data_IF_477080282673
#
_entry.id   IF_477080282673
#
_cell.length_a   1.000
_cell.length_b   1.000
_cell.length_c   1.000
_cell.angle_alpha   90.00
_cell.angle_beta   90.00
_cell.angle_gamma   90.00
#
_symmetry.space_group_name_H-M   'P 1'
#
loop_
_entity.id
_entity.type
_entity.pdbx_description
1 polymer ?
#
# COMPACT_ATOMS: atom_id res chain seq x y z
N UNK A 1 75.22 -27.76 18.85
CA UNK A 1 74.23 -27.13 19.88
C UNK A 1 73.04 -27.20 19.65
N UNK A 2 71.66 -27.75 20.02
CA UNK A 2 70.66 -27.32 20.27
C UNK A 2 69.67 -27.98 18.62
N UNK A 3 69.00 -28.86 18.98
CA UNK A 3 67.79 -28.87 19.52
C UNK A 3 66.78 -28.34 19.15
N UNK A 4 65.46 -28.60 18.09
CA UNK A 4 64.15 -28.17 18.15
C UNK A 4 63.48 -27.50 19.03
N UNK A 5 61.79 -27.17 18.87
CA UNK A 5 60.91 -28.01 17.58
C UNK A 5 59.88 -26.85 17.08
N UNK A 6 59.64 -27.04 15.80
CA UNK A 6 58.51 -26.02 14.97
C UNK A 6 57.43 -27.15 14.72
N UNK A 7 58.06 -28.49 14.50
CA UNK A 7 57.00 -29.42 13.76
C UNK A 7 56.24 -30.32 14.51
N UNK A 8 55.59 -29.90 15.68
CA UNK A 8 54.99 -30.23 16.66
C UNK A 8 53.39 -29.64 16.48
N UNK A 9 53.22 -28.42 15.47
CA UNK A 9 51.92 -28.20 15.89
C UNK A 9 51.10 -28.47 14.29
N UNK A 10 51.80 -29.13 13.33
CA UNK A 10 50.90 -28.95 12.15
C UNK A 10 50.08 -31.06 12.26
N UNK A 11 50.35 -31.67 13.73
CA UNK A 11 50.16 -32.85 13.37
C UNK A 11 49.21 -33.30 14.46
N UNK A 12 48.95 -31.87 15.24
CA UNK A 12 47.55 -32.09 16.17
C UNK A 12 46.12 -31.70 15.86
N UNK A 13 46.24 -30.94 14.47
CA UNK A 13 44.64 -31.12 13.75
C UNK A 13 44.13 -32.01 12.56
N UNK A 14 44.71 -33.17 12.58
CA UNK A 14 44.20 -34.15 11.54
C UNK A 14 44.22 -35.49 12.34
N UNK A 15 43.37 -35.22 13.78
CA UNK A 15 42.74 -36.21 14.75
C UNK A 15 41.44 -36.23 15.23
N UNK A 16 41.39 -35.28 14.55
CA UNK A 16 39.54 -34.51 14.67
C UNK A 16 38.29 -35.68 13.99
N UNK A 17 38.80 -36.40 13.15
CA UNK A 17 37.95 -37.28 12.35
C UNK A 17 37.66 -38.38 13.24
N UNK A 18 36.61 -38.11 14.09
CA UNK A 18 35.74 -39.74 14.10
C UNK A 18 35.00 -40.12 13.51
N UNK A 19 35.09 -41.28 13.83
CA UNK A 19 33.82 -42.23 13.15
C UNK A 19 32.81 -41.21 12.84
N UNK A 20 31.78 -41.01 11.94
CA UNK A 20 30.48 -40.50 12.19
C UNK A 20 30.02 -41.71 11.83
N UNK A 21 29.35 -42.01 12.94
CA UNK A 21 28.48 -43.35 13.33
C UNK A 21 27.14 -43.07 12.46
N UNK A 22 27.07 -44.23 11.36
CA UNK A 22 25.81 -43.63 10.76
C UNK A 22 24.58 -44.27 11.07
N UNK A 23 23.94 -43.45 11.36
CA UNK A 23 22.68 -43.90 12.45
C UNK A 23 21.79 -43.43 10.81
N UNK A 24 21.53 -44.85 10.37
CA UNK A 24 19.97 -45.27 9.92
C UNK A 24 19.38 -44.34 10.70
N UNK A 25 18.40 -43.18 9.35
CA UNK A 25 17.95 -41.88 9.11
C UNK A 25 16.03 -42.90 9.55
N UNK A 26 16.22 -43.30 10.70
CA UNK A 26 14.43 -43.43 10.99
C UNK A 26 13.97 -42.26 10.46
N UNK A 27 12.92 -42.57 9.68
CA UNK A 27 11.75 -41.29 9.08
C UNK A 27 11.19 -40.28 10.72
N UNK A 28 12.01 -39.58 10.90
CA UNK A 28 10.70 -38.61 11.74
C UNK A 28 9.85 -39.19 11.94
N UNK A 29 9.21 -39.54 12.73
CA UNK A 29 8.08 -39.53 13.12
C UNK A 29 7.77 -40.96 13.24
N UNK A 30 8.09 -41.84 12.63
CA UNK A 30 7.37 -43.80 13.10
C UNK A 30 8.19 -44.30 14.06
N UNK A 31 7.64 -45.06 15.02
CA UNK A 31 7.50 -45.40 16.51
C UNK A 31 8.52 -46.95 15.75
N UNK A 32 9.98 -46.89 16.33
CA UNK A 32 11.22 -48.00 16.03
C UNK A 32 9.87 -49.20 16.43
N UNK A 33 9.79 -49.13 17.52
CA UNK A 33 9.42 -50.55 18.30
C UNK A 33 8.39 -51.23 17.21
N UNK A 34 7.71 -50.70 16.23
CA UNK A 34 6.60 -50.93 15.26
C UNK A 34 7.70 -51.95 14.23
N UNK A 35 8.31 -51.34 13.63
CA UNK A 35 9.50 -52.02 12.92
C UNK A 35 9.72 -53.57 13.97
N UNK A 36 10.18 -53.71 14.98
CA UNK A 36 11.04 -54.40 15.94
C UNK A 36 9.56 -55.49 15.67
N UNK A 37 8.36 -55.07 16.27
CA UNK A 37 7.16 -55.98 16.70
C UNK A 37 6.77 -56.55 15.02
N UNK A 38 6.69 -55.81 13.83
CA UNK A 38 7.08 -56.58 12.79
C UNK A 38 7.43 -57.25 12.06
N UNK A 39 9.24 -57.66 12.14
CA UNK A 39 9.77 -58.01 12.09
C UNK A 39 9.53 -60.06 13.26
N UNK A 40 9.11 -59.32 14.30
CA UNK A 40 9.21 -60.64 15.56
C UNK A 40 7.82 -60.99 14.60
N UNK A 41 6.91 -60.74 14.22
CA UNK A 41 5.75 -61.42 13.63
C UNK A 41 5.79 -62.03 12.47
N UNK A 42 6.88 -61.67 11.91
CA UNK A 42 7.27 -62.36 10.93
C UNK A 42 7.99 -63.98 11.03
N UNK A 43 8.95 -63.46 12.57
CA UNK A 43 9.28 -64.69 12.39
C UNK A 43 8.24 -65.89 13.49
N UNK A 44 7.01 -65.59 13.54
CA UNK A 44 6.10 -66.26 13.98
C UNK A 44 6.22 -66.20 15.68
N UNK A 45 6.88 -64.88 16.65
CA UNK A 45 6.64 -64.91 18.15
C UNK A 45 5.02 -64.15 18.19
N UNK A 46 3.68 -65.03 18.41
CA UNK A 46 2.60 -63.92 18.12
C UNK A 46 2.53 -63.29 19.59
N UNK A 47 2.80 -64.42 21.13
CA UNK A 47 3.41 -63.77 21.32
C UNK A 47 3.15 -62.89 22.41
N UNK A 48 5.01 -62.89 22.15
CA UNK A 48 5.47 -61.85 21.89
C UNK A 48 4.84 -60.36 21.91
N UNK A 49 4.58 -60.29 20.47
CA UNK A 49 4.29 -59.45 19.77
C UNK A 49 2.77 -58.51 20.47
N UNK A 50 1.81 -59.73 20.61
CA UNK A 50 0.53 -59.18 21.34
C UNK A 50 1.21 -58.47 22.71
N UNK A 51 1.39 -58.94 23.27
CA UNK A 51 1.64 -58.11 24.64
C UNK A 51 2.43 -57.02 24.33
N UNK A 52 3.44 -56.77 23.82
CA UNK A 52 4.45 -56.08 23.28
C UNK A 52 3.77 -54.74 22.45
N UNK A 53 3.06 -54.90 21.96
CA UNK A 53 1.93 -53.98 20.90
C UNK A 53 1.04 -53.47 22.23
N UNK A 54 0.24 -54.36 22.65
CA UNK A 54 -0.89 -54.05 23.35
C UNK A 54 0.07 -53.24 24.86
N UNK A 55 1.28 -53.01 25.27
CA UNK A 55 1.83 -52.19 26.10
C UNK A 55 2.46 -51.09 25.68
N UNK A 56 2.58 -50.87 24.55
CA UNK A 56 3.20 -49.88 23.70
C UNK A 56 1.80 -49.12 22.91
N UNK A 57 0.75 -49.44 22.84
CA UNK A 57 -0.37 -49.04 22.52
C UNK A 57 -1.19 -48.15 24.21
N UNK A 58 -0.72 -48.95 25.40
CA UNK A 58 -0.96 -48.33 26.47
C UNK A 58 -0.56 -47.09 26.71
N UNK A 59 0.89 -46.90 26.44
CA UNK A 59 1.89 -45.46 26.88
C UNK A 59 1.07 -44.73 25.72
N UNK A 60 0.41 -44.61 24.79
CA UNK A 60 -0.15 -43.27 23.79
C UNK A 60 0.52 -42.81 23.10
N UNK A 61 0.64 -41.79 22.79
CA UNK A 61 1.16 -40.67 21.91
C UNK A 61 1.96 -41.45 21.06
N UNK A 62 1.26 -42.06 19.90
CA UNK A 62 1.48 -42.75 18.60
C UNK A 62 0.95 -41.95 17.57
N UNK A 63 1.59 -41.45 16.07
CA UNK A 63 0.76 -41.07 15.16
C UNK A 63 -0.39 -42.70 14.85
N UNK A 64 -1.32 -41.79 14.38
CA UNK A 64 -2.45 -42.51 13.94
C UNK A 64 -2.05 -43.79 13.00
N UNK A 65 -1.32 -43.66 12.06
CA UNK A 65 -0.50 -44.52 11.28
C UNK A 65 0.49 -45.72 12.14
N UNK A 66 0.83 -45.69 12.93
CA UNK A 66 1.75 -46.39 13.82
C UNK A 66 0.25 -47.31 15.09
N UNK A 67 -0.22 -46.67 15.22
CA UNK A 67 -1.26 -46.75 15.89
C UNK A 67 -1.95 -48.08 15.43
N UNK A 68 -2.57 -47.75 14.08
CA UNK A 68 -3.25 -48.69 12.61
C UNK A 68 -2.42 -50.17 13.24
N UNK A 69 -0.85 -49.96 12.88
CA UNK A 69 -0.32 -50.65 12.21
C UNK A 69 0.46 -51.92 13.74
N UNK A 70 0.35 -50.65 14.67
CA UNK A 70 0.38 -51.62 16.35
C UNK A 70 -1.09 -52.82 16.76
N UNK A 71 -2.16 -51.98 16.38
CA UNK A 71 -3.51 -52.72 16.49
C UNK A 71 -3.69 -54.07 15.51
N UNK A 72 -3.22 -54.05 14.09
CA UNK A 72 -3.43 -54.85 12.84
C UNK A 72 -2.72 -55.86 14.00
N UNK A 73 -1.41 -55.68 14.50
CA UNK A 73 0.12 -56.97 14.53
C UNK A 73 -0.79 -57.63 15.54
N UNK A 74 -1.03 -56.98 16.49
CA UNK A 74 -1.81 -57.24 17.97
C UNK A 74 -2.74 -58.43 17.67
N UNK A 75 -3.61 -57.72 16.81
CA UNK A 75 -5.02 -58.34 15.91
C UNK A 75 -4.90 -59.75 15.63
N UNK A 76 -3.71 -59.73 14.29
CA UNK A 76 -3.51 -60.61 13.80
C UNK A 76 -2.11 -61.58 14.82
N UNK A 77 -1.98 -61.35 15.60
CA UNK A 77 -1.31 -62.50 16.44
C UNK A 77 -2.16 -63.13 17.49
N UNK A 78 -3.13 -62.00 18.13
CA UNK A 78 -4.41 -63.01 18.63
C UNK A 78 -5.03 -64.22 17.83
N UNK A 79 -5.47 -63.35 16.61
CA UNK A 79 -5.91 -64.54 15.90
C UNK A 79 -4.69 -65.94 15.73
N UNK A 80 -3.46 -66.22 15.56
CA UNK A 80 -2.53 -67.06 15.45
C UNK A 80 -2.53 -67.75 16.77
N UNK A 81 -3.05 -67.24 17.70
CA UNK A 81 -2.78 -68.04 19.18
C UNK A 81 -4.10 -68.18 19.73
N UNK A 82 -5.23 -68.56 18.59
CA UNK A 82 -6.73 -68.48 18.93
C UNK A 82 -7.36 -67.78 20.22
N UNK A 83 -6.90 -66.69 20.46
CA UNK A 83 -7.47 -65.35 21.49
C UNK A 83 -8.16 -64.62 20.42
N UNK A 84 -9.52 -65.47 20.21
CA UNK A 84 -10.56 -64.53 19.09
C UNK A 84 -11.19 -63.23 20.31
N UNK A 85 -11.61 -63.15 21.17
CA UNK A 85 -11.46 -61.88 21.84
C UNK A 85 -10.35 -60.85 22.05
N UNK A 86 -9.25 -61.12 22.04
CA UNK A 86 -8.60 -60.13 21.74
C UNK A 86 -8.37 -60.19 20.60
N UNK A 87 -8.58 -60.50 19.75
CA UNK A 87 -8.31 -60.59 18.19
C UNK A 87 -9.37 -59.22 17.51
N UNK A 88 -10.44 -60.00 18.01
CA UNK A 88 -11.80 -58.83 17.79
C UNK A 88 -11.03 -57.35 17.94
N UNK A 89 -10.77 -57.58 19.34
CA UNK A 89 -10.97 -56.39 19.75
C UNK A 89 -9.97 -55.14 18.73
N UNK A 90 -8.56 -55.68 18.80
CA UNK A 90 -7.60 -55.01 18.11
C UNK A 90 -8.21 -54.53 16.61
N UNK A 91 -8.74 -56.50 16.01
CA UNK A 91 -8.92 -55.44 14.79
C UNK A 91 -10.46 -54.69 14.56
N UNK A 92 -11.53 -54.57 15.47
CA UNK A 92 -12.41 -53.24 15.28
C UNK A 92 -11.77 -51.72 15.31
N UNK A 93 -10.31 -52.20 16.49
CA UNK A 93 -9.79 -50.80 16.55
C UNK A 93 -8.82 -49.62 15.63
N UNK A 94 -8.56 -51.25 14.40
CA UNK A 94 -7.88 -51.08 13.07
C UNK A 94 -9.11 -50.28 11.86
N UNK A 95 -10.46 -50.88 12.26
CA UNK A 95 -11.87 -50.19 11.35
C UNK A 95 -12.18 -48.64 12.21
N UNK A 96 -12.42 -48.56 13.01
CA UNK A 96 -12.09 -47.36 13.93
C UNK A 96 -11.19 -46.10 13.47
N UNK A 97 -10.08 -46.54 13.38
CA UNK A 97 -9.25 -45.68 13.19
C UNK A 97 -8.87 -45.44 11.76
N UNK A 98 -8.79 -46.35 10.93
CA UNK A 98 -9.31 -46.56 9.29
C UNK A 98 -10.24 -47.34 8.50
N UNK A 99 -11.14 -46.69 8.42
CA UNK A 99 -12.76 -47.74 8.09
C UNK A 99 -12.44 -48.20 6.78
N UNK A 100 -11.49 -47.71 5.90
CA UNK A 100 -11.53 -48.47 4.94
C UNK A 100 -10.22 -49.44 4.49
N UNK A 101 -9.42 -50.20 5.56
CA UNK A 101 -8.81 -50.74 5.88
C UNK A 101 -9.13 -52.11 5.30
N UNK A 102 -8.19 -52.78 4.81
CA UNK A 102 -8.01 -54.46 4.14
C UNK A 102 -6.74 -54.63 4.48
N UNK A 103 -6.58 -55.88 4.52
CA UNK A 103 -5.55 -56.74 4.99
C UNK A 103 -5.08 -57.57 3.48
N UNK A 104 -3.60 -57.32 3.16
CA UNK A 104 -2.97 -57.89 2.21
C UNK A 104 -3.40 -59.20 1.43
N UNK A 105 -4.35 -59.95 1.10
CA UNK A 105 -3.72 -61.19 0.64
C UNK A 105 -3.11 -62.10 0.62
N UNK A 106 -1.78 -61.35 -0.08
CA UNK A 106 -0.28 -62.00 -0.25
C UNK A 106 0.29 -62.23 0.65
N UNK A 107 0.78 -61.38 2.07
CA UNK A 107 0.92 -61.15 2.74
C UNK A 107 0.41 -62.30 4.26
N UNK A 108 -0.96 -61.86 4.74
CA UNK A 108 -1.65 -62.34 5.40
C UNK A 108 -2.54 -64.02 5.34
N UNK A 109 -2.05 -64.76 5.67
CA UNK A 109 -2.77 -66.30 5.61
C UNK A 109 -4.61 -65.96 5.15
N UNK A 110 -5.11 -66.98 4.36
CA UNK A 110 -6.60 -66.73 3.91
C UNK A 110 -7.82 -67.06 5.10
N UNK A 111 -7.53 -67.47 6.12
CA UNK A 111 -8.10 -67.72 7.83
C UNK A 111 -8.70 -66.50 8.04
N UNK A 112 -7.16 -65.43 8.13
CA UNK A 112 -7.64 -64.19 8.57
C UNK A 112 -7.84 -63.15 7.81
N UNK A 113 -7.43 -63.48 6.57
CA UNK A 113 -8.20 -62.35 5.43
C UNK A 113 -10.11 -62.62 5.94
N UNK A 114 -9.97 -63.64 5.62
CA UNK A 114 -11.96 -63.90 5.76
C UNK A 114 -12.08 -63.54 7.03
N UNK A 115 -12.00 -63.82 8.11
CA UNK A 115 -12.37 -63.57 9.63
C UNK A 115 -12.63 -62.14 9.46
N UNK A 116 -11.36 -61.26 9.15
CA UNK A 116 -11.74 -60.06 9.55
C UNK A 116 -12.73 -59.26 8.03
N UNK A 117 -12.55 -59.40 7.16
CA UNK A 117 -13.70 -59.20 6.49
C UNK A 117 -15.04 -59.39 7.09
N UNK A 118 -15.77 -60.50 7.44
CA UNK A 118 -16.69 -60.70 8.26
C UNK A 118 -16.93 -59.77 9.12
N UNK A 119 -15.64 -59.51 10.11
CA UNK A 119 -15.63 -58.32 11.12
C UNK A 119 -16.21 -56.90 10.58
N UNK A 120 -15.36 -56.77 9.35
CA UNK A 120 -15.58 -55.31 8.28
C UNK A 120 -17.23 -55.31 8.06
N UNK A 121 -17.72 -56.74 7.86
CA UNK A 121 -19.15 -56.30 7.35
C UNK A 121 -20.38 -55.95 8.59
N UNK A 122 -19.80 -56.96 9.88
CA UNK A 122 -20.59 -56.15 10.61
C UNK A 122 -20.60 -55.49 11.29
N UNK A 123 -19.07 -54.51 11.16
CA UNK A 123 -19.14 -53.36 11.52
C UNK A 123 -19.34 -51.56 10.48
N UNK A 124 -20.21 -52.72 9.59
CA UNK A 124 -20.37 -51.89 8.36
C UNK A 124 -21.45 -50.28 8.42
N UNK A 125 -22.18 -50.28 9.48
CA UNK A 125 -23.16 -49.29 10.18
C UNK A 125 -22.30 -48.25 10.66
N UNK A 126 -21.05 -49.11 11.87
CA UNK A 126 -20.13 -47.96 12.29
C UNK A 126 -19.35 -46.85 11.48
N UNK A 127 -18.72 -47.86 10.48
CA UNK A 127 -17.68 -47.31 9.66
C UNK A 127 -18.27 -46.17 8.48
N UNK A 128 -19.73 -46.48 8.13
CA UNK A 128 -20.64 -45.50 7.02
C UNK A 128 -20.11 -44.06 8.09
N UNK A 129 -20.94 -44.01 9.36
CA UNK A 129 -20.76 -43.01 10.60
C UNK A 129 -19.58 -42.19 10.76
N UNK A 130 -18.11 -43.31 10.69
CA UNK A 130 -16.96 -42.81 10.70
C UNK A 130 -16.36 -41.98 9.30
N UNK A 131 -16.76 -42.53 8.18
CA UNK A 131 -16.67 -42.28 6.85
C UNK A 131 -17.40 -40.88 6.55
N UNK A 132 -19.02 -40.63 7.48
CA UNK A 132 -19.32 -39.78 7.21
C UNK A 132 -18.49 -38.46 7.96
N UNK A 133 -18.47 -38.65 9.26
CA UNK A 133 -17.80 -37.54 10.21
C UNK A 133 -16.30 -37.19 9.33
N UNK A 134 -15.54 -38.31 9.16
CA UNK A 134 -14.30 -37.96 8.47
C UNK A 134 -14.50 -36.72 7.40
N UNK A 135 -15.55 -37.03 6.58
CA UNK A 135 -15.95 -36.46 5.54
C UNK A 135 -16.03 -34.88 5.70
N UNK A 136 -17.43 -34.80 7.01
CA UNK A 136 -17.25 -33.68 7.48
C UNK A 136 -16.75 -32.58 7.55
N UNK A 137 -15.69 -33.37 8.67
CA UNK A 137 -14.47 -32.49 9.48
C UNK A 137 -13.39 -31.93 8.24
N UNK A 138 -13.06 -32.86 7.15
CA UNK A 138 -12.26 -32.52 6.24
C UNK A 138 -13.01 -31.19 5.27
N UNK A 139 -14.51 -31.24 5.23
CA UNK A 139 -15.11 -30.23 4.58
C UNK A 139 -14.89 -28.88 5.28
N UNK A 140 -15.13 -28.92 6.82
CA UNK A 140 -14.74 -27.92 7.54
C UNK A 140 -13.28 -27.62 7.71
N UNK A 141 -12.32 -28.15 7.76
CA UNK A 141 -11.43 -27.61 7.69
C UNK A 141 -11.00 -26.81 6.33
N UNK A 142 -11.17 -27.15 4.79
CA UNK A 142 -11.27 -26.72 3.67
C UNK A 142 -11.75 -25.36 3.89
N UNK A 143 -13.34 -25.14 4.18
CA UNK A 143 -14.16 -24.27 4.58
C UNK A 143 -13.14 -22.90 5.38
N UNK A 144 -13.05 -23.68 6.46
CA UNK A 144 -11.95 -22.71 7.17
C UNK A 144 -10.41 -22.05 6.91
N UNK A 145 -9.72 -22.96 5.68
CA UNK A 145 -8.93 -22.53 5.37
C UNK A 145 -8.92 -21.64 4.46
N UNK A 146 -10.09 -21.43 3.29
CA UNK A 146 -10.29 -20.80 2.79
C UNK A 146 -11.19 -19.31 2.94
N UNK A 147 -11.85 -19.51 4.12
CA UNK A 147 -12.17 -18.23 5.38
C UNK A 147 -10.77 -17.48 5.55
N UNK A 148 -9.86 -18.08 6.09
CA UNK A 148 -8.62 -17.49 6.17
C UNK A 148 -7.85 -17.13 5.26
N UNK A 149 -7.35 -17.69 4.28
CA UNK A 149 -7.03 -16.87 2.68
C UNK A 149 -8.00 -15.88 2.37
N UNK A 150 -9.48 -16.03 2.10
CA UNK A 150 -9.61 -14.99 1.70
C UNK A 150 -10.03 -13.61 2.89
N UNK A 151 -9.70 -13.91 4.18
CA UNK A 151 -9.39 -12.61 5.27
C UNK A 151 -7.76 -12.24 4.65
N UNK A 152 -7.16 -13.06 4.48
CA UNK A 152 -5.66 -12.61 4.40
C UNK A 152 -6.03 -11.54 2.70
N UNK A 153 -6.64 -12.20 1.72
CA UNK A 153 -6.31 -11.28 0.76
C UNK A 153 -7.43 -10.25 0.50
N UNK A 154 -8.09 -10.40 1.40
CA UNK A 154 -9.09 -8.95 2.04
C UNK A 154 -7.79 -8.04 2.76
N UNK A 155 -7.48 -8.27 3.70
CA UNK A 155 -6.14 -7.45 4.47
C UNK A 155 -5.17 -7.07 3.50
N UNK A 156 -4.87 -7.90 2.65
CA UNK A 156 -3.92 -7.38 1.60
C UNK A 156 -4.52 -6.21 0.31
N UNK A 157 -5.50 -6.11 0.27
CA UNK A 157 -6.37 -5.25 -1.00
C UNK A 157 -6.12 -4.16 -0.29
N UNK A 158 -6.91 -4.11 1.50
CA UNK A 158 -6.86 -2.92 1.56
C UNK A 158 -5.81 -2.64 2.17
N UNK A 159 -4.88 -3.02 2.21
CA UNK A 159 -3.09 -2.59 2.57
C UNK A 159 -2.52 -1.84 1.41
N UNK A 160 -2.71 -2.40 0.33
CA UNK A 160 -2.73 -2.17 -1.07
C UNK A 160 -3.27 -0.53 -1.38
N UNK A 161 -4.40 -0.58 -1.40
CA UNK A 161 -5.16 0.80 -1.15
C UNK A 161 -4.69 1.61 -0.34
N UNK A 162 -4.56 1.34 0.78
CA UNK A 162 -4.65 2.41 2.19
C UNK A 162 -2.60 2.75 1.77
N UNK A 163 -1.57 1.99 0.97
CA UNK A 163 -0.73 2.58 0.60
C UNK A 163 -0.59 3.36 -0.87
N UNK A 164 -1.84 3.07 -1.77
CA UNK A 164 -1.80 3.71 -2.87
C UNK A 164 -2.57 5.25 -2.69
N UNK A 165 -3.20 5.56 -1.46
CA UNK A 165 -4.08 7.06 -0.87
C UNK A 165 -2.95 7.30 -0.19
N UNK A 166 -1.65 6.76 1.17
CA UNK A 166 -0.44 7.63 1.64
C UNK A 166 0.15 7.68 0.51
N UNK A 167 0.32 7.60 -0.87
CA UNK A 167 1.10 8.11 -1.44
C UNK A 167 0.73 9.49 -2.56
N UNK A 168 -0.46 9.56 -2.76
CA UNK A 168 -0.85 10.79 -2.79
C UNK A 168 -0.86 11.76 -1.59
N UNK A 169 0.43 12.46 -2.17
CA UNK A 169 0.91 13.91 -1.64
C UNK A 169 -0.33 14.93 -1.98
N UNK A 170 -1.03 15.06 -1.08
CA UNK A 170 -1.79 16.68 -1.09
C UNK A 170 -1.01 17.51 -0.90
N UNK A 171 -0.34 18.37 -1.77
CA UNK A 171 0.21 19.20 -1.67
C UNK A 171 -0.34 20.70 -1.48
N UNK A 172 -0.35 21.58 -0.45
CA UNK A 172 -1.24 22.75 -0.42
C UNK A 172 -0.56 23.61 -0.53
N UNK A 173 -0.76 24.31 -1.70
CA UNK A 173 -0.01 25.91 -2.10
C UNK A 173 -0.96 26.58 -1.28
N UNK A 174 -0.83 27.25 -0.01
CA UNK A 174 -1.38 28.41 0.38
C UNK A 174 -0.89 29.78 -0.77
N UNK A 175 -1.79 30.14 -1.54
CA UNK A 175 -2.06 31.82 -2.41
C UNK A 175 -2.20 32.42 -1.02
N UNK A 176 -1.08 33.78 -0.87
CA UNK A 176 -1.80 34.53 -0.11
C UNK A 176 -1.87 36.10 -1.12
N UNK A 177 -3.06 36.65 -0.53
CA UNK A 177 -3.33 37.59 -1.42
C UNK A 177 -3.42 38.77 -0.84
N UNK A 178 -2.65 39.91 -1.38
CA UNK A 178 -1.94 41.11 -1.32
C UNK A 178 -3.54 42.24 -0.72
N UNK A 179 -3.34 42.60 0.11
CA UNK A 179 -4.20 43.68 0.73
C UNK A 179 -4.85 44.53 0.19
N UNK A 180 -3.45 44.71 -0.28
CA UNK A 180 -3.55 46.58 -0.95
C UNK A 180 -4.65 46.63 -2.71
N UNK A 181 -4.56 45.52 -2.87
CA UNK A 181 -5.35 45.19 -4.01
C UNK A 181 -6.92 45.75 -3.77
N UNK A 182 -7.47 45.68 -2.06
CA UNK A 182 -8.42 46.03 -2.26
C UNK A 182 -8.93 47.77 -2.34
N UNK A 183 -7.90 48.66 -2.29
CA UNK A 183 -7.93 49.63 -2.82
C UNK A 183 -7.99 50.48 -4.01
N UNK A 184 -7.71 49.53 -5.06
CA UNK A 184 -7.75 49.98 -6.16
C UNK A 184 -9.28 50.02 -6.74
N UNK A 185 -9.57 51.18 -7.76
CA UNK A 185 -10.70 51.04 -8.39
C UNK A 185 -11.24 49.89 -9.46
N UNK A 186 -12.05 50.05 -9.82
CA UNK A 186 -12.36 49.31 -10.79
C UNK A 186 -13.13 47.44 -10.45
N UNK A 187 -13.31 47.75 -8.90
CA UNK A 187 -13.25 46.26 -8.57
C UNK A 187 -12.41 45.47 -9.02
N UNK A 188 -11.04 45.75 -8.34
CA UNK A 188 -9.56 44.94 -8.37
C UNK A 188 -9.81 43.71 -7.03
N UNK A 189 -10.18 44.41 -5.93
CA UNK A 189 -10.38 43.90 -4.84
C UNK A 189 -11.37 42.63 -4.73
N UNK A 190 -12.66 42.67 -5.33
CA UNK A 190 -13.43 41.44 -6.00
C UNK A 190 -13.20 41.08 -6.98
N UNK A 191 -12.10 40.56 -7.91
CA UNK A 191 -11.47 40.07 -8.85
C UNK A 191 -10.79 39.32 -7.92
N UNK A 192 -10.01 39.96 -7.12
CA UNK A 192 -8.90 39.18 -6.03
C UNK A 192 -9.23 37.82 -5.90
N UNK A 193 -11.06 38.28 -4.92
CA UNK A 193 -11.40 37.50 -4.46
C UNK A 193 -12.03 36.12 -4.84
N UNK A 194 -12.12 36.44 -6.33
CA UNK A 194 -12.70 35.53 -7.05
C UNK A 194 -14.57 36.07 -7.42
N UNK A 195 -14.94 37.15 -6.83
CA UNK A 195 -16.25 37.51 -6.94
C UNK A 195 -16.29 38.70 -8.16
N UNK A 196 -16.45 37.86 -9.37
CA UNK A 196 -15.87 38.39 -11.06
C UNK A 196 -17.43 39.22 -11.09
N UNK A 197 -18.45 38.84 -10.96
CA UNK A 197 -19.44 39.60 -11.11
C UNK A 197 -20.03 40.56 -10.44
N UNK A 198 -19.61 40.59 -9.24
CA UNK A 198 -19.60 42.11 -8.69
C UNK A 198 -17.98 42.88 -9.00
N UNK A 199 -17.28 42.43 -9.37
CA UNK A 199 -15.81 42.93 -9.90
C UNK A 199 -16.39 43.65 -11.13
N UNK A 200 -16.78 42.96 -12.34
CA UNK A 200 -17.25 43.42 -13.45
C UNK A 200 -18.43 44.77 -13.13
N UNK A 201 -19.69 44.70 -12.39
CA UNK A 201 -20.54 45.71 -11.91
C UNK A 201 -19.28 47.04 -11.48
N UNK A 202 -19.05 47.02 -10.27
CA UNK A 202 -17.95 47.71 -10.42
C UNK A 202 -17.01 48.71 -11.41
N UNK A 203 -16.16 47.78 -11.93
CA UNK A 203 -15.94 48.04 -13.00
C UNK A 203 -16.31 48.90 -14.19
N UNK A 204 -17.64 48.18 -14.85
CA UNK A 204 -18.53 48.86 -15.59
C UNK A 204 -18.56 50.15 -15.24
N UNK A 205 -19.37 49.92 -14.02
CA UNK A 205 -20.00 51.40 -13.43
C UNK A 205 -18.95 52.61 -13.55
N UNK A 206 -17.89 52.70 -12.15
CA UNK A 206 -16.81 53.39 -12.40
C UNK A 206 -16.26 53.51 -13.82
N UNK A 207 -15.96 52.73 -14.69
CA UNK A 207 -15.74 53.30 -15.89
C UNK A 207 -16.38 53.73 -16.72
N UNK A 208 -18.00 53.67 -16.83
CA UNK A 208 -18.62 54.71 -17.25
C UNK A 208 -18.70 56.18 -17.09
N UNK A 209 -18.68 56.21 -15.42
CA UNK A 209 -19.04 57.48 -14.81
C UNK A 209 -17.53 58.28 -15.32
N UNK A 210 -16.22 57.37 -15.19
CA UNK A 210 -14.99 57.66 -15.32
C UNK A 210 -15.08 58.54 -17.09
N UNK A 211 -15.26 57.79 -17.83
CA UNK A 211 -15.69 58.20 -19.11
C UNK A 211 -16.07 59.19 -19.57
N UNK A 212 -17.13 58.97 -18.73
CA UNK A 212 -18.34 60.53 -18.74
C UNK A 212 -17.65 61.43 -17.86
N UNK A 213 -17.17 61.37 -16.85
CA UNK A 213 -16.22 62.78 -16.82
C UNK A 213 -15.28 63.43 -17.75
N UNK A 214 -14.18 62.72 -18.05
CA UNK A 214 -13.18 62.67 -18.88
C UNK A 214 -14.22 63.52 -19.89
N UNK A 215 -15.01 62.94 -20.81
CA UNK A 215 -15.84 63.89 -22.11
C UNK A 215 -16.25 64.96 -21.68
N UNK A 216 -17.15 64.64 -20.44
CA UNK A 216 -18.08 66.50 -19.78
C UNK A 216 -16.42 67.37 -19.32
N UNK A 217 -15.42 67.08 -19.06
CA UNK A 217 -14.13 68.07 -18.79
C UNK A 217 -14.27 68.82 -20.10
N UNK A 218 -13.48 67.59 -21.27
CA UNK A 218 -13.05 68.52 -22.76
C UNK A 218 -14.53 69.26 -23.06
N UNK A 219 -15.32 68.53 -23.11
CA UNK A 219 -16.49 69.08 -23.35
C UNK A 219 -16.98 70.53 -23.17
N UNK A 220 -17.09 70.78 -21.50
CA UNK A 220 -16.63 72.06 -21.29
C UNK A 220 -16.11 72.95 -21.39
N UNK A 221 -14.88 72.55 -21.64
CA UNK A 221 -13.64 73.38 -21.38
C UNK A 221 -13.77 73.86 -23.07
N UNK A 222 -14.25 72.70 -24.36
CA UNK A 222 -14.46 73.60 -25.11
C UNK A 222 -15.06 74.57 -25.79
N UNK A 223 -16.03 75.40 -24.42
CA UNK A 223 -17.30 76.16 -24.88
C UNK A 223 -15.89 77.65 -24.31
N UNK A 224 -14.96 77.30 -24.02
CA UNK A 224 -14.51 78.55 -23.48
C UNK A 224 -14.05 79.51 -24.38
N UNK A 225 -14.08 80.89 -24.98
CA UNK A 225 -13.35 82.24 -26.46
C UNK A 225 -12.67 82.89 -25.37
N UNK A 226 -11.82 83.58 -25.99
CA UNK A 226 -10.89 83.92 -25.92
C UNK A 226 -11.35 85.74 -26.56
N UNK A 227 -11.51 86.84 -25.88
CA UNK A 227 -11.55 88.45 -26.10
C UNK A 227 -10.78 89.13 -25.42
N UNK A 228 -10.37 89.76 -26.08
CA UNK A 228 -9.30 90.86 -25.25
C UNK A 228 -10.22 91.91 -25.34
N UNK A 229 -10.14 92.93 -23.80
CA UNK A 229 -10.72 93.60 -23.46
C UNK A 229 -10.03 94.85 -23.27
N UNK A 230 -10.02 96.25 -24.67
CA UNK A 230 -9.27 97.09 -24.11
C UNK A 230 -9.68 97.71 -22.98
N UNK A 231 -9.24 98.11 -22.24
CA UNK A 231 -9.06 99.33 -21.03
C UNK A 231 -8.55 100.52 -21.61
N UNK A 232 -9.40 101.70 -21.76
CA UNK A 232 -8.51 103.20 -22.25
C UNK A 232 -8.34 103.59 -21.17
N UNK A 233 -7.17 104.84 -20.49
CA UNK A 233 -6.77 105.29 -19.68
C UNK A 233 -5.66 104.62 -18.46
N UNK A 234 -5.17 103.87 -19.16
CA UNK A 234 -3.94 102.68 -17.95
C UNK A 234 -3.02 103.51 -18.11
N UNK A 235 -2.06 102.97 -17.08
CA UNK A 235 -0.79 103.76 -16.71
C UNK A 235 0.32 102.99 -17.81
N UNK A 236 -0.02 102.86 -19.35
CA UNK A 236 0.91 102.30 -19.64
C UNK A 236 1.38 103.16 -20.74
N UNK A 237 2.24 102.73 -21.48
CA UNK A 237 3.54 103.77 -22.88
C UNK A 237 1.99 104.86 -23.27
N UNK A 238 1.09 103.77 -24.20
CA UNK A 238 0.47 103.89 -25.55
C UNK A 238 -1.03 104.69 -24.41
N UNK A 239 -1.06 104.48 -23.00
CA UNK A 239 -2.58 105.01 -22.61
C UNK A 239 -3.63 103.56 -22.92
N UNK A 240 -3.55 102.83 -22.93
CA UNK A 240 -4.38 101.49 -23.53
C UNK A 240 -3.33 100.15 -23.51
N UNK A 241 -4.13 99.10 -22.95
CA UNK A 241 -4.01 97.76 -22.42
C UNK A 241 -5.11 97.13 -23.11
N UNK A 242 -4.60 95.50 -23.54
CA UNK A 242 -4.91 94.70 -24.30
C UNK A 242 -5.18 93.52 -22.97
N UNK A 243 -6.20 92.98 -22.41
CA UNK A 243 -6.16 91.71 -21.47
C UNK A 243 -6.97 90.73 -21.74
N UNK A 244 -6.41 89.18 -22.23
CA UNK A 244 -7.29 87.91 -22.75
C UNK A 244 -7.72 87.86 -21.69
N UNK A 245 -9.32 88.06 -21.77
CA UNK A 245 -10.40 87.42 -20.53
C UNK A 245 -11.13 86.36 -21.82
N UNK A 246 -10.71 84.92 -21.04
CA UNK A 246 -11.24 83.84 -21.03
C UNK A 246 -12.56 83.98 -20.42
N UNK A 247 -13.70 83.98 -21.37
CA UNK A 247 -14.95 83.49 -20.73
C UNK A 247 -16.03 82.79 -21.87
N UNK A 248 -16.90 82.23 -21.24
CA UNK A 248 -17.88 81.58 -22.02
C UNK A 248 -19.26 82.30 -22.68
N UNK A 249 -19.86 81.99 -23.35
CA UNK A 249 -20.65 83.28 -24.25
C UNK A 249 -22.15 82.80 -23.73
N UNK A 250 -22.72 83.95 -23.62
CA UNK A 250 -24.17 83.55 -22.33
C UNK A 250 -25.04 82.94 -23.70
N UNK A 251 -24.98 82.76 -24.96
CA UNK A 251 -25.73 81.95 -25.80
C UNK A 251 -25.28 80.70 -25.55
N UNK A 252 -24.48 80.09 -24.70
CA UNK A 252 -23.78 78.52 -24.81
C UNK A 252 -23.97 78.60 -23.11
N UNK A 253 -24.40 79.45 -22.31
CA UNK A 253 -24.95 79.44 -21.02
C UNK A 253 -25.13 78.36 -20.44
N UNK A 254 -26.48 77.72 -21.14
CA UNK A 254 -27.09 76.39 -20.67
C UNK A 254 -26.29 74.94 -20.83
N UNK A 255 -25.33 75.34 -21.97
CA UNK A 255 -24.60 74.13 -22.88
C UNK A 255 -23.27 73.82 -21.47
N UNK A 256 -22.82 75.13 -20.69
CA UNK A 256 -22.11 75.03 -19.78
C UNK A 256 -22.46 74.45 -18.70
N UNK A 257 -23.58 74.71 -18.18
CA UNK A 257 -24.50 74.09 -16.95
C UNK A 257 -24.47 72.79 -17.45
N UNK A 258 -24.89 72.79 -18.34
CA UNK A 258 -25.10 71.19 -18.48
C UNK A 258 -23.95 70.00 -18.53
N UNK A 259 -22.52 70.50 -19.09
CA UNK A 259 -21.28 70.02 -18.97
C UNK A 259 -20.77 69.95 -17.59
N UNK A 260 -20.60 71.06 -17.21
CA UNK A 260 -20.41 71.25 -15.76
C UNK A 260 -21.03 70.35 -14.57
N UNK A 261 -22.41 70.35 -14.89
CA UNK A 261 -23.73 69.42 -13.82
C UNK A 261 -22.72 67.71 -14.46
N UNK A 262 -22.79 67.64 -15.51
CA UNK A 262 -22.38 66.33 -16.31
C UNK A 262 -21.19 65.51 -15.47
N UNK A 263 -20.19 66.87 -15.43
CA UNK A 263 -18.49 66.35 -15.09
C UNK A 263 -18.45 66.18 -13.28
N UNK A 264 -19.33 66.99 -13.01
CA UNK A 264 -19.73 67.06 -11.49
C UNK A 264 -20.21 65.81 -10.78
N UNK A 265 -21.48 65.80 -11.50
CA UNK A 265 -22.18 64.11 -10.85
C UNK A 265 -21.50 63.12 -11.57
N UNK A 266 -20.73 62.97 -12.83
CA UNK A 266 -20.34 61.67 -12.83
C UNK A 266 -19.17 61.57 -12.26
N UNK A 267 -17.90 62.52 -11.66
CA UNK A 267 -17.13 62.55 -10.81
C UNK A 267 -17.36 62.30 -9.14
N UNK A 268 -18.94 62.57 -8.90
CA UNK A 268 -19.21 62.59 -7.40
C UNK A 268 -19.69 61.05 -7.28
N UNK A 269 -20.22 60.68 -8.02
CA UNK A 269 -20.89 59.14 -8.84
C UNK A 269 -19.15 58.08 -8.65
N UNK A 270 -18.62 58.34 -9.26
CA UNK A 270 -17.44 57.96 -9.37
C UNK A 270 -16.74 57.48 -7.75
N UNK A 271 -16.33 58.49 -7.24
CA UNK A 271 -15.66 58.50 -6.25
C UNK A 271 -16.98 57.42 -5.22
N UNK A 272 -18.32 57.55 -5.30
CA UNK A 272 -19.49 57.34 -4.36
C UNK A 272 -19.20 55.59 -4.27
N UNK A 273 -19.23 55.68 -5.98
CA UNK A 273 -19.75 53.80 -6.14
C UNK A 273 -18.23 53.20 -5.47
N UNK A 274 -16.80 54.11 -6.25
CA UNK A 274 -15.54 53.43 -5.39
C UNK A 274 -15.39 53.08 -4.38
N UNK A 275 -15.39 54.31 -3.49
CA UNK A 275 -15.75 54.12 -2.04
C UNK A 275 -16.16 52.33 -1.42
N UNK A 276 -17.49 52.81 -1.99
CA UNK A 276 -18.69 51.54 -1.81
C UNK A 276 -17.83 50.22 -1.89
N UNK A 277 -17.21 50.21 -3.31
CA UNK A 277 -16.31 48.91 -3.72
C UNK A 277 -14.94 48.58 -2.91
N UNK A 278 -14.39 49.44 -2.39
CA UNK A 278 -13.78 49.59 -1.50
C UNK A 278 -14.11 48.42 0.11
N UNK A 279 -15.49 49.69 0.54
CA UNK A 279 -15.72 49.09 2.10
C UNK A 279 -15.93 47.21 1.48
N UNK A 280 -16.42 46.74 0.20
CA UNK A 280 -17.03 45.53 0.03
C UNK A 280 -16.01 44.76 -0.22
N UNK A 281 -14.93 45.45 -0.74
CA UNK A 281 -13.85 44.85 -0.64
C UNK A 281 -13.51 43.98 0.54
N UNK A 282 -12.67 45.00 1.23
CA UNK A 282 -12.21 45.17 2.64
C UNK A 282 -13.49 44.23 3.72
N UNK A 283 -14.38 43.93 3.34
CA UNK A 283 -15.62 43.46 4.40
C UNK A 283 -15.27 41.98 3.90
N UNK A 284 -14.81 41.73 2.69
CA UNK A 284 -15.04 40.39 2.34
C UNK A 284 -13.77 39.59 2.02
N UNK A 285 -12.90 40.07 2.47
CA UNK A 285 -11.46 40.40 2.21
C UNK A 285 -10.89 38.91 2.91
N UNK A 286 -10.74 38.14 2.06
CA UNK A 286 -10.08 36.54 2.80
C UNK A 286 -8.63 36.71 2.62
N UNK A 287 -7.76 36.34 4.18
CA UNK A 287 -6.08 36.48 3.48
C UNK A 287 -5.45 35.29 2.90
N UNK A 288 -6.70 34.40 3.55
CA UNK A 288 -5.86 32.95 2.89
C UNK A 288 -7.02 32.54 2.37
N UNK A 289 -6.70 31.92 0.76
CA UNK A 289 -7.91 30.56 0.38
C UNK A 289 -6.78 29.41 0.05
N UNK A 290 -7.60 28.14 0.30
CA UNK A 290 -6.84 27.30 0.18
C UNK A 290 -7.31 26.91 -0.82
N UNK A 291 -6.62 26.95 -2.19
CA UNK A 291 -6.88 26.35 -3.63
C UNK A 291 -5.69 24.50 -3.57
N UNK A 292 -6.91 23.39 -3.11
CA UNK A 292 -6.44 22.50 -3.25
C UNK A 292 -6.06 22.06 -4.56
N UNK A 293 -5.30 22.46 -5.12
CA UNK A 293 -4.66 21.86 -6.25
C UNK A 293 -4.28 20.41 -6.42
N UNK A 294 -4.89 19.85 -7.20
CA UNK A 294 -4.73 18.27 -7.37
C UNK A 294 -3.58 17.52 -7.26
N UNK A 295 -3.47 15.88 -6.50
CA UNK A 295 -2.75 15.53 -6.24
C UNK A 295 -1.66 15.35 -7.87
N UNK A 296 -0.62 15.27 -7.33
CA UNK A 296 0.60 14.82 -8.25
C UNK A 296 0.87 13.14 -7.37
N UNK A 297 0.98 12.50 -8.64
CA UNK A 297 1.71 11.02 -8.23
C UNK A 297 2.73 11.26 -8.05
N UNK A 298 3.29 10.98 -6.78
CA UNK A 298 5.00 11.06 -6.88
C UNK A 298 5.51 9.74 -7.75
N UNK A 299 6.34 10.51 -8.55
CA UNK A 299 7.11 9.51 -9.66
C UNK A 299 7.85 8.91 -9.19
N UNK A 300 7.78 7.27 -9.87
CA UNK A 300 8.66 6.00 -8.73
C UNK A 300 10.13 6.57 -8.53
N UNK A 301 10.68 6.28 -7.56
CA UNK A 301 11.86 6.52 -7.45
C UNK A 301 12.37 5.48 -8.92
N UNK A 302 13.24 6.34 -9.47
CA UNK A 302 14.13 5.95 -10.17
C UNK A 302 14.84 4.27 -9.57
N UNK A 303 14.98 3.29 -10.31
CA UNK A 303 15.50 2.08 -9.78
C UNK A 303 16.84 2.47 -9.53
N UNK A 304 17.34 2.75 -8.18
CA UNK A 304 18.71 3.15 -8.12
C UNK A 304 19.73 2.30 -8.62
N UNK A 305 20.63 2.68 -9.29
CA UNK A 305 21.58 1.79 -10.23
C UNK A 305 21.90 1.07 -9.72
N UNK A 306 21.48 -0.71 -9.23
CA UNK A 306 22.31 -1.73 -9.27
C UNK A 306 23.50 -1.28 -8.71
N UNK A 307 24.07 -0.99 -7.30
CA UNK A 307 25.11 -0.91 -6.88
C UNK A 307 25.96 -2.19 -7.60
N UNK A 308 26.51 -2.18 -8.29
CA UNK A 308 27.23 -3.04 -9.29
C UNK A 308 27.78 -3.91 -8.11
N UNK A 309 26.99 -4.76 -7.88
CA UNK A 309 27.66 -6.23 -6.90
C UNK A 309 29.47 -6.55 -7.50
N UNK A 310 30.01 -6.14 -7.15
CA UNK A 310 31.33 -6.29 -8.00
C UNK A 310 31.81 -7.97 -8.02
N UNK A 311 31.95 -7.94 -8.98
CA UNK A 311 31.91 -9.24 -9.35
C UNK A 311 33.02 -10.54 -8.35
N UNK A 312 32.57 -11.25 -7.87
CA UNK A 312 33.21 -12.01 -7.11
C UNK A 312 35.31 -11.84 -7.61
N UNK A 313 36.07 -11.92 -7.03
CA UNK A 313 36.95 -12.26 -7.73
C UNK A 313 37.43 -13.81 -8.49
N UNK A 314 37.31 -13.68 -9.50
CA UNK A 314 37.99 -15.16 -10.19
C UNK A 314 38.82 -15.05 -10.55
N UNK A 315 39.17 -16.56 -9.93
CA UNK A 315 40.96 -17.48 -9.94
C UNK A 315 40.61 -17.95 -11.29
N UNK A 316 41.52 -18.17 -12.28
CA UNK A 316 41.50 -18.76 -13.90
C UNK A 316 42.85 -19.14 -13.38
N UNK A 317 43.13 -20.75 -13.62
CA UNK A 317 43.85 -21.55 -13.85
C UNK A 317 44.24 -21.77 -15.35
N UNK A 318 45.53 -21.76 -16.34
CA UNK A 318 45.52 -21.54 -17.11
C UNK A 318 47.10 -22.49 -17.58
N UNK A 319 47.04 -23.43 -18.14
CA UNK A 319 48.20 -24.67 -18.33
C UNK A 319 49.35 -23.53 -19.61
N UNK A 320 50.43 -23.28 -19.06
CA UNK A 320 51.09 -22.81 -19.98
C UNK A 320 52.45 -24.21 -20.51
N UNK A 321 53.28 -24.08 -21.67
CA UNK A 321 53.72 -24.86 -22.33
C UNK A 321 55.20 -25.22 -21.32
N UNK A 322 55.35 -25.19 -19.67
CA UNK A 322 56.11 -25.71 -19.05
C UNK A 322 55.42 -26.00 -17.53
N UNK A 323 54.50 -25.96 -17.49
CA UNK A 323 53.79 -25.58 -16.11
C UNK A 323 52.21 -24.94 -15.87
N UNK A 324 51.24 -25.42 -14.70
CA UNK A 324 50.38 -24.84 -14.58
C UNK A 324 50.98 -23.24 -13.77
N UNK A 325 49.79 -22.18 -14.68
CA UNK A 325 50.04 -20.72 -13.52
C UNK A 325 48.24 -21.03 -13.56
N UNK A 326 48.02 -19.73 -12.42
CA UNK A 326 47.11 -19.35 -11.91
C UNK A 326 47.23 -17.81 -12.07
N UNK A 327 46.05 -17.04 -12.44
CA UNK A 327 45.86 -16.07 -12.85
C UNK A 327 44.54 -15.45 -11.90
N UNK A 328 44.79 -13.95 -11.01
CA UNK A 328 43.95 -13.36 -10.54
C UNK A 328 43.71 -12.37 -11.54
N UNK A 329 42.07 -12.18 -11.44
CA UNK A 329 41.25 -10.82 -12.59
C UNK A 329 40.95 -9.93 -11.21
N UNK A 330 41.17 -8.61 -10.68
CA UNK A 330 40.18 -7.73 -9.78
C UNK A 330 39.48 -6.99 -10.84
N UNK A 331 38.27 -6.91 -10.98
CA UNK A 331 37.82 -5.66 -11.84
C UNK A 331 36.80 -5.30 -11.04
N UNK A 332 37.17 -3.46 -10.96
CA UNK A 332 36.71 -2.10 -10.02
C UNK A 332 35.95 -1.93 -10.83
#
# INVERSE_FOLDING_TARGET
MSRGPLLLIALFALALLGPASVRAQVPNGADPEVAALRSSFEYGKYAEVLERAGQRIDRGDLPEEDLVELHKLAGLSAFNLNKTDEAERHLRAVLRLDPDFSLDPFVVPPPAVAYFEDLKNQMSGERDFLRQEQRLRVEREKAEQERREQERVALETQRRRAEELARQVTVRTVEKRNFLVNFVPFGAGQFQQGRNGMGIAFAATEGAMAITSIIAFFAYDSLFEQRFVNLDNVLDEDGRASIPVRYIPTDRARQADTWQLLKLASATGFYTVYTLGVVDAVYHHEDQVVTSTTVESRPEPKPSPSVSQAAPPRVRLYSTRGGLGAGFSLTF
#
